data_IF_023353930037
#
_entry.id   IF_023353930037
#
_cell.length_a   1.000
_cell.length_b   1.000
_cell.length_c   1.000
_cell.angle_alpha   90.00
_cell.angle_beta   90.00
_cell.angle_gamma   90.00
#
_symmetry.space_group_name_H-M   'P 1'
#
loop_
_entity.id
_entity.type
_entity.pdbx_description
1 polymer ?
#
# COMPACT_ATOMS: atom_id res chain seq x y z
N UNK A 1 -5.60 -12.50 11.00
CA UNK A 1 -4.38 -12.27 9.85
C UNK A 1 -5.08 -12.35 8.75
N UNK A 2 -5.29 -11.47 7.91
CA UNK A 2 -5.31 -12.18 6.36
C UNK A 2 -4.02 -12.33 5.65
N UNK A 3 -4.35 -13.02 4.72
CA UNK A 3 -2.87 -13.41 3.17
C UNK A 3 -2.14 -11.83 3.22
N UNK A 4 -2.46 -10.95 3.14
CA UNK A 4 -2.08 -9.80 2.83
C UNK A 4 -1.32 -9.03 4.01
N UNK A 5 -1.70 -9.23 5.21
CA UNK A 5 -1.38 -8.57 6.33
C UNK A 5 0.15 -9.87 6.73
N UNK A 6 -0.14 -10.98 5.99
CA UNK A 6 0.79 -12.23 6.60
C UNK A 6 2.25 -11.68 5.54
N UNK A 7 2.24 -11.14 3.92
CA UNK A 7 2.89 -10.49 3.73
C UNK A 7 3.82 -9.80 3.65
N UNK A 8 3.13 -8.39 4.22
CA UNK A 8 3.57 -7.32 4.89
C UNK A 8 4.64 -7.07 6.06
N UNK A 9 3.80 -7.93 6.48
CA UNK A 9 4.79 -8.55 8.02
C UNK A 9 5.79 -9.23 7.79
N UNK A 10 6.10 -10.12 7.11
CA UNK A 10 7.43 -10.56 6.29
C UNK A 10 8.08 -9.85 5.44
N UNK A 11 7.52 -9.00 4.78
CA UNK A 11 8.53 -8.14 4.24
C UNK A 11 8.74 -7.19 5.17
N UNK A 12 8.30 -6.57 6.01
CA UNK A 12 9.11 -5.51 6.87
C UNK A 12 10.29 -6.44 7.90
N UNK A 13 9.13 -7.59 8.22
CA UNK A 13 10.61 -8.48 9.22
C UNK A 13 11.84 -8.71 8.23
N UNK A 14 11.78 -9.34 6.74
CA UNK A 14 13.33 -9.38 6.16
C UNK A 14 13.80 -7.67 6.14
N UNK A 15 13.08 -6.98 5.68
CA UNK A 15 14.27 -5.80 5.05
C UNK A 15 14.93 -5.15 7.17
N UNK A 16 14.00 -4.94 7.87
CA UNK A 16 14.96 -4.71 9.31
C UNK A 16 15.97 -5.52 9.61
N UNK A 17 15.45 -7.06 9.30
CA UNK A 17 16.79 -8.26 9.52
C UNK A 17 18.38 -7.70 8.64
N UNK A 18 17.96 -7.33 7.16
CA UNK A 18 18.69 -7.26 6.23
C UNK A 18 19.56 -5.61 6.62
N UNK A 19 18.40 -4.88 6.68
CA UNK A 19 19.36 -3.46 7.42
C UNK A 19 20.06 -3.34 8.67
N UNK A 20 19.93 -4.16 9.52
CA UNK A 20 20.27 -4.62 10.81
C UNK A 20 22.09 -5.28 10.25
N UNK A 21 21.80 -6.61 9.76
CA UNK A 21 22.84 -7.05 9.07
C UNK A 21 24.08 -6.39 8.42
N UNK A 22 23.53 -5.15 7.08
CA UNK A 22 24.50 -4.22 6.80
C UNK A 22 24.98 -2.99 7.70
N UNK A 23 24.31 -2.72 8.57
CA UNK A 23 24.69 -1.84 10.10
C UNK A 23 25.71 -2.20 11.01
N UNK A 24 25.46 -3.89 11.23
CA UNK A 24 26.65 -4.72 11.74
C UNK A 24 28.14 -4.75 11.57
N UNK A 25 27.28 -4.96 9.98
CA UNK A 25 29.01 -4.79 8.86
C UNK A 25 30.01 -3.85 8.39
N UNK A 26 28.56 -2.94 8.37
CA UNK A 26 29.19 -0.99 8.50
C UNK A 26 30.17 -0.83 9.40
N UNK A 27 30.14 -0.98 10.82
CA UNK A 27 30.70 -0.95 12.53
C UNK A 27 31.81 -1.80 12.24
N UNK A 28 31.72 -3.45 11.93
CA UNK A 28 32.78 -3.65 11.55
C UNK A 28 33.78 -3.02 10.60
N UNK A 29 33.35 -2.33 9.02
CA UNK A 29 34.25 -2.14 8.67
C UNK A 29 34.79 -1.04 8.55
N UNK A 30 33.70 -0.01 9.23
CA UNK A 30 34.62 1.00 10.25
C UNK A 30 35.80 0.93 11.21
N UNK A 31 35.30 0.13 12.57
CA UNK A 31 36.74 -0.20 12.75
C UNK A 31 37.65 -0.86 12.37
N UNK A 32 37.46 -1.68 11.26
CA UNK A 32 38.84 -2.79 10.89
C UNK A 32 39.41 -1.11 10.29
N UNK A 33 38.44 -0.05 9.63
CA UNK A 33 39.23 1.03 8.71
C UNK A 33 40.46 2.10 9.69
N UNK A 34 39.41 2.28 10.93
CA UNK A 34 40.47 2.94 12.08
C UNK A 34 41.15 2.39 12.18
N UNK A 35 41.55 0.81 12.48
CA UNK A 35 42.93 0.29 12.98
C UNK A 35 44.04 0.00 11.86
N UNK A 36 43.49 0.36 10.57
CA UNK A 36 44.29 -0.38 10.00
C UNK A 36 44.21 0.77 8.83
N UNK A 37 43.75 1.80 8.31
CA UNK A 37 43.40 3.04 7.46
C UNK A 37 43.46 2.13 5.62
N UNK A 38 43.01 0.32 5.65
CA UNK A 38 42.95 0.53 4.49
C UNK A 38 41.94 0.49 3.87
N UNK A 39 42.10 1.08 2.28
CA UNK A 39 41.28 1.88 1.74
C UNK A 39 39.79 0.25 0.83
N UNK A 40 40.52 -0.72 1.56
CA UNK A 40 39.43 -2.02 1.42
C UNK A 40 38.42 -1.94 2.08
N UNK A 41 38.36 -1.24 3.25
CA UNK A 41 37.02 -0.93 4.28
C UNK A 41 36.68 0.27 4.20
N UNK A 42 37.26 1.09 3.69
CA UNK A 42 36.65 2.45 2.72
C UNK A 42 35.64 1.92 2.00
N UNK A 43 36.22 1.34 1.24
CA UNK A 43 35.27 0.92 -0.11
C UNK A 43 33.92 -0.29 0.38
N UNK A 44 34.57 -0.89 1.24
CA UNK A 44 33.37 -1.96 1.94
C UNK A 44 32.45 -0.91 2.78
N UNK A 45 32.54 0.06 3.51
CA UNK A 45 31.95 1.30 3.56
C UNK A 45 30.85 1.61 2.70
N UNK A 46 31.29 1.66 1.98
CA UNK A 46 30.56 3.08 0.78
C UNK A 46 29.62 2.21 0.06
N UNK A 47 30.13 1.01 -0.19
CA UNK A 47 28.89 -0.43 -0.73
C UNK A 47 27.89 -0.50 0.11
N UNK A 48 27.88 -0.61 1.36
CA UNK A 48 26.90 -0.61 2.46
C UNK A 48 26.04 0.64 2.74
N UNK A 49 26.66 1.68 2.37
CA UNK A 49 25.70 2.49 2.43
C UNK A 49 24.98 2.73 0.95
N UNK A 50 25.30 2.56 0.06
CA UNK A 50 24.30 2.67 -1.12
C UNK A 50 23.49 1.31 -0.91
N UNK A 51 23.90 0.21 -0.26
CA UNK A 51 23.12 -0.96 -0.35
C UNK A 51 21.70 -0.61 0.88
N UNK A 52 22.17 0.55 1.81
CA UNK A 52 21.04 0.64 2.87
C UNK A 52 20.24 1.89 2.28
N UNK A 53 21.23 2.94 1.95
CA UNK A 53 20.05 3.65 0.88
C UNK A 53 19.03 3.05 0.03
N UNK A 54 19.73 2.32 -0.74
CA UNK A 54 18.35 1.59 -1.73
C UNK A 54 17.29 0.69 -1.16
N UNK A 55 17.83 0.23 0.33
CA UNK A 55 16.92 -1.28 0.95
C UNK A 55 15.75 0.38 1.72
N UNK A 56 16.13 1.62 2.05
CA UNK A 56 15.31 2.43 2.77
C UNK A 56 14.37 3.17 1.76
N UNK A 57 14.85 3.50 0.57
CA UNK A 57 13.91 3.83 -1.14
C UNK A 57 13.07 2.68 -1.12
N UNK A 58 13.23 1.68 -1.10
CA UNK A 58 12.55 0.59 -1.65
C UNK A 58 11.18 0.19 -0.28
N UNK A 59 11.23 0.35 1.23
CA UNK A 59 10.59 0.53 2.24
C UNK A 59 9.57 1.96 2.17
N UNK A 60 10.34 3.00 1.18
CA UNK A 60 9.78 4.10 1.32
C UNK A 60 8.45 4.15 0.34
N UNK A 61 8.90 3.65 -0.70
CA UNK A 61 8.03 3.13 -2.07
C UNK A 61 7.14 1.90 -1.56
N UNK A 62 7.01 1.01 -1.06
CA UNK A 62 6.30 -0.09 -0.24
C UNK A 62 4.67 0.73 0.49
N UNK A 63 5.51 1.76 1.32
CA UNK A 63 4.83 2.18 2.18
C UNK A 63 3.63 3.27 1.53
N UNK A 64 4.29 4.18 0.74
CA UNK A 64 3.37 4.62 -0.47
C UNK A 64 2.21 4.00 -1.09
N UNK A 65 2.40 2.51 -1.59
CA UNK A 65 1.67 2.06 -2.73
C UNK A 65 0.48 1.13 -1.03
N UNK A 66 0.98 1.03 -0.11
CA UNK A 66 -0.03 0.51 1.17
C UNK A 66 -0.88 1.70 1.51
N UNK A 67 -0.33 2.56 1.28
CA UNK A 67 -1.56 3.92 1.74
C UNK A 67 -2.22 4.36 1.06
N UNK A 68 -1.79 4.02 -0.64
CA UNK A 68 -2.82 4.18 -1.89
C UNK A 68 -3.48 3.32 -1.94
N UNK A 69 -3.44 2.01 -1.38
CA UNK A 69 -4.60 0.81 -1.20
C UNK A 69 -5.73 1.32 -0.07
N UNK A 70 -4.79 1.30 1.08
CA UNK A 70 -5.67 1.66 1.83
C UNK A 70 -7.09 2.94 1.70
N UNK A 71 -6.29 3.89 0.93
CA UNK A 71 -7.26 5.33 0.59
C UNK A 71 -8.09 5.07 -0.67
N UNK A 72 -7.84 3.81 -1.41
CA UNK A 72 -8.80 3.19 -2.75
C UNK A 72 -9.73 2.66 -1.76
N UNK A 73 -9.73 1.98 -0.68
CA UNK A 73 -10.95 0.67 -0.48
C UNK A 73 -11.71 1.61 0.64
N UNK A 74 -10.97 2.41 1.20
CA UNK A 74 -11.85 3.79 2.10
C UNK A 74 -12.76 4.77 1.08
N UNK A 75 -12.63 5.34 0.06
CA UNK A 75 -13.27 5.70 -1.20
C UNK A 75 -13.60 4.80 -1.85
N UNK A 76 -13.87 3.22 -2.51
CA UNK A 76 -14.49 2.15 -2.74
C UNK A 76 -15.89 2.33 -1.54
N UNK A 77 -15.53 2.17 -0.28
CA UNK A 77 -16.58 1.56 0.76
C UNK A 77 -17.36 3.16 0.49
N UNK A 78 -17.12 4.26 0.11
CA UNK A 78 -17.70 5.31 0.58
C UNK A 78 -18.72 5.19 -0.79
N UNK A 79 -17.96 5.02 -2.13
CA UNK A 79 -19.12 5.06 -3.05
C UNK A 79 -19.98 4.50 -2.98
N UNK A 80 -19.90 2.91 -2.20
CA UNK A 80 -20.77 1.59 -2.38
C UNK A 80 -22.07 2.34 -1.31
N UNK A 81 -21.42 2.96 -0.51
CA UNK A 81 -22.57 3.56 0.35
C UNK A 81 -23.36 5.03 -0.42
N UNK A 82 -23.17 5.51 -1.12
CA UNK A 82 -23.60 6.29 -1.92
C UNK A 82 -24.53 6.35 -2.78
N UNK A 83 -23.72 4.37 -3.56
CA UNK A 83 -24.89 3.61 -4.32
C UNK A 83 -25.83 3.51 -4.26
N UNK A 84 -25.94 2.49 -2.90
CA UNK A 84 -26.96 2.10 -1.70
C UNK A 84 -27.80 3.57 -1.47
N UNK A 85 -27.47 4.59 -0.90
CA UNK A 85 -28.17 5.20 -0.45
C UNK A 85 -29.13 6.36 -1.61
N UNK A 86 -28.37 6.58 -2.58
CA UNK A 86 -28.82 6.48 -4.16
C UNK A 86 -30.13 6.06 -4.85
N UNK A 87 -29.91 4.30 -4.45
CA UNK A 87 -31.01 3.39 -5.09
C UNK A 87 -31.93 3.16 -3.68
N UNK A 88 -31.56 3.69 -3.15
CA UNK A 88 -32.98 3.77 -2.03
C UNK A 88 -33.91 4.81 -2.10
N UNK A 89 -32.77 5.82 -2.67
CA UNK A 89 -34.24 7.48 -2.87
C UNK A 89 -34.61 6.85 -3.61
N UNK A 90 -34.30 6.75 -5.07
CA UNK A 90 -34.76 6.61 -6.68
C UNK A 90 -35.58 5.45 -6.21
N UNK A 91 -35.40 4.47 -5.75
CA UNK A 91 -36.59 3.31 -5.35
C UNK A 91 -37.80 3.88 -4.85
N UNK A 92 -37.77 4.73 -3.89
CA UNK A 92 -38.97 5.08 -3.51
C UNK A 92 -39.94 6.32 -4.48
N UNK A 93 -39.03 6.92 -5.56
CA UNK A 93 -39.10 7.79 -6.54
C UNK A 93 -39.88 7.21 -7.45
N UNK A 94 -39.50 5.92 -7.93
CA UNK A 94 -40.03 5.11 -8.94
C UNK A 94 -41.33 4.28 -8.54
N UNK A 95 -41.06 4.27 -7.22
CA UNK A 95 -42.45 3.61 -6.92
C UNK A 95 -44.00 4.70 -6.67
N UNK A 96 -43.73 5.78 -7.09
CA UNK A 96 -44.96 7.34 -7.43
C UNK A 96 -44.65 7.41 -8.86
N UNK A 97 -44.32 6.41 -9.62
CA UNK A 97 -44.24 6.96 -10.86
C UNK A 97 -45.39 6.17 -12.07
N UNK A 98 -46.17 6.22 -12.58
CA UNK A 98 -47.07 5.55 -13.75
C UNK A 98 -46.67 4.33 -13.84
N UNK A 99 -46.99 3.33 -13.95
CA UNK A 99 -46.75 2.06 -14.78
C UNK A 99 -46.35 2.11 -16.09
N UNK A 100 -45.17 2.59 -16.62
CA UNK A 100 -44.75 2.99 -18.01
C UNK A 100 -43.23 2.81 -18.76
N UNK A 101 -43.46 2.46 -19.27
CA UNK A 101 -41.90 2.13 -20.54
C UNK A 101 -41.14 2.30 -19.39
N UNK A 102 -40.77 4.00 -19.45
CA UNK A 102 -39.78 4.25 -19.03
C UNK A 102 -39.29 4.30 -17.57
N UNK A 103 -40.30 4.31 -16.59
CA UNK A 103 -40.43 4.08 -15.30
C UNK A 103 -39.61 2.35 -15.21
N UNK A 104 -39.83 1.37 -16.04
CA UNK A 104 -39.52 0.11 -16.33
C UNK A 104 -38.10 0.23 -16.16
N UNK A 105 -38.16 0.93 -17.59
CA UNK A 105 -36.27 1.27 -18.27
C UNK A 105 -35.57 1.74 -17.15
N UNK A 106 -35.66 2.40 -16.11
CA UNK A 106 -35.29 3.44 -15.19
C UNK A 106 -35.43 2.63 -14.05
N UNK A 107 -35.90 1.55 -13.40
CA UNK A 107 -35.62 0.26 -12.63
C UNK A 107 -34.55 -0.25 -13.29
N UNK A 108 -34.71 -0.92 -13.84
CA UNK A 108 -33.40 -1.80 -14.96
C UNK A 108 -32.15 -1.32 -14.98
N UNK A 109 -32.34 0.10 -15.09
CA UNK A 109 -30.98 0.85 -15.09
C UNK A 109 -30.87 0.83 -13.58
N UNK A 110 -31.32 1.25 -12.94
CA UNK A 110 -30.68 1.16 -11.32
C UNK A 110 -30.04 -0.20 -10.66
N UNK A 111 -30.72 -1.29 -11.00
CA UNK A 111 -30.79 -2.41 -10.30
C UNK A 111 -29.66 -3.04 -11.29
N UNK A 112 -28.93 -2.40 -12.33
CA UNK A 112 -27.43 -3.11 -13.41
C UNK A 112 -26.26 -1.85 -12.81
N UNK A 113 -26.54 -0.66 -12.49
CA UNK A 113 -25.86 0.41 -12.24
C UNK A 113 -25.01 0.69 -10.72
N UNK A 114 -26.12 0.60 -10.06
CA UNK A 114 -26.04 1.58 -8.83
C UNK A 114 -26.20 0.13 -7.45
#
# INVERSE_FOLDING_TARGET
>A
MNAIEKIENYKKKVIESETKKLKDAYTEAKACYNDTGYDRYYNKMEKIEKELDELEGYASRDQAISDAINEKTKLKAEIDKIKKDLSNKLFYLIADLPDCAEARNLKEYIENNL
#
